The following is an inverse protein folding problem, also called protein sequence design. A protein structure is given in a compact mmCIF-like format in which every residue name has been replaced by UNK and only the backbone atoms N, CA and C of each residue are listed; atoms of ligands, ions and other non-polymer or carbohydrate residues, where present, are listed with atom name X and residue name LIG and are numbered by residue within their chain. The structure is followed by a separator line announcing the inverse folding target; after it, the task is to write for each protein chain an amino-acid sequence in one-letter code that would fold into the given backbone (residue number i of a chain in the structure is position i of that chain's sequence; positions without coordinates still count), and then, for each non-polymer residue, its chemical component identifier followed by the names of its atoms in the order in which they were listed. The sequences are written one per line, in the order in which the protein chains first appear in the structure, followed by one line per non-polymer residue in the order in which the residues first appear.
data_IF_589310151482
#
_entry.id   IF_589310151482
#
_cell.length_a   1.000
_cell.length_b   1.000
_cell.length_c   1.000
_cell.angle_alpha   90.00
_cell.angle_beta   90.00
_cell.angle_gamma   90.00
#
_symmetry.space_group_name_H-M   'P 1'
#
loop_
_entity.id
_entity.type
_entity.pdbx_description
1 polymer ?
#
# COMPACT_ATOMS: atom_id res chain seq x y z
N UNK A 1 10.97 13.76 -40.01
CA UNK A 1 12.00 13.11 -38.70
C UNK A 1 11.54 13.79 -37.60
N UNK A 2 11.23 15.10 -37.50
CA UNK A 2 10.61 15.55 -36.16
C UNK A 2 9.56 15.24 -35.38
N UNK A 3 8.37 14.55 -36.02
CA UNK A 3 7.56 13.81 -35.24
C UNK A 3 7.78 12.73 -34.61
N UNK A 4 8.63 11.66 -35.51
CA UNK A 4 9.34 10.63 -35.06
C UNK A 4 9.94 11.03 -33.56
N UNK A 5 10.43 12.05 -33.30
CA UNK A 5 11.37 12.72 -31.94
C UNK A 5 10.25 13.23 -31.31
N UNK A 6 9.10 13.88 -31.33
CA UNK A 6 8.29 14.12 -30.87
C UNK A 6 7.55 13.23 -30.32
N UNK A 7 7.43 12.28 -30.99
CA UNK A 7 6.36 10.76 -30.53
C UNK A 7 7.17 9.62 -29.81
N UNK A 8 8.63 9.58 -29.45
CA UNK A 8 9.53 8.66 -29.11
C UNK A 8 9.07 9.10 -27.33
N UNK A 9 8.97 10.12 -26.84
CA UNK A 9 9.08 10.04 -25.03
C UNK A 9 7.57 9.72 -25.01
N UNK A 10 6.43 9.72 -25.67
CA UNK A 10 5.10 9.65 -25.57
C UNK A 10 5.13 8.13 -26.16
N UNK A 11 5.86 7.06 -26.78
CA UNK A 11 6.16 5.36 -26.96
C UNK A 11 6.66 4.93 -25.74
N UNK A 12 7.46 5.74 -25.38
CA UNK A 12 8.48 5.43 -24.02
C UNK A 12 7.35 5.41 -22.55
N UNK A 13 6.75 6.61 -22.59
CA UNK A 13 5.85 6.45 -21.57
C UNK A 13 5.34 5.70 -20.88
N UNK A 14 4.12 5.22 -22.10
CA UNK A 14 3.37 4.07 -22.35
C UNK A 14 4.23 3.10 -22.58
N UNK A 15 4.97 2.99 -22.97
CA UNK A 15 5.80 1.06 -22.48
C UNK A 15 6.61 1.00 -21.18
N UNK A 16 6.71 2.21 -20.74
CA UNK A 16 7.29 1.73 -19.25
C UNK A 16 5.86 1.99 -18.09
N UNK A 17 5.27 2.57 -18.65
CA UNK A 17 3.62 2.06 -17.70
C UNK A 17 3.42 1.11 -17.87
N UNK A 18 3.28 0.28 -19.04
CA UNK A 18 2.81 -0.87 -18.99
C UNK A 18 3.78 -2.16 -18.11
N UNK A 19 5.19 -1.52 -18.75
CA UNK A 19 6.01 -2.44 -18.03
C UNK A 19 6.08 -2.58 -16.54
N UNK A 20 5.90 -1.31 -16.03
CA UNK A 20 6.02 -1.20 -14.45
C UNK A 20 4.07 -1.98 -13.97
N UNK A 21 3.12 -1.96 -15.21
CA UNK A 21 2.17 -2.45 -14.53
C UNK A 21 2.02 -3.95 -14.96
N UNK A 22 2.73 -4.45 -15.14
CA UNK A 22 3.00 -5.85 -15.63
C UNK A 22 3.92 -6.59 -14.48
N UNK A 23 4.99 -5.56 -14.29
CA UNK A 23 5.68 -5.91 -12.89
C UNK A 23 5.02 -5.99 -11.72
N UNK A 24 4.25 -5.19 -11.33
CA UNK A 24 3.35 -5.17 -10.28
C UNK A 24 1.98 -6.16 -10.43
N UNK A 25 1.70 -6.40 -11.27
CA UNK A 25 0.43 -7.11 -11.74
C UNK A 25 0.99 -8.14 -12.88
N UNK A 26 1.42 -9.44 -12.79
CA UNK A 26 1.62 -10.40 -13.97
C UNK A 26 0.46 -10.35 -15.86
N UNK A 27 -1.09 -10.61 -14.11
CA UNK A 27 -2.57 -10.65 -15.44
C UNK A 27 -2.50 -9.29 -16.17
N UNK A 28 -2.36 -8.28 -14.98
CA UNK A 28 -2.75 -7.04 -16.07
C UNK A 28 -1.69 -6.17 -16.97
N UNK A 29 -0.65 -6.66 -17.12
CA UNK A 29 0.38 -6.13 -17.83
C UNK A 29 0.15 -7.21 -18.88
N UNK A 30 -0.12 -8.61 -19.28
CA UNK A 30 -0.32 -9.45 -20.39
C UNK A 30 -1.37 -8.29 -20.77
N UNK A 31 -2.59 -8.13 -20.43
CA UNK A 31 -3.77 -7.44 -21.59
C UNK A 31 -3.14 -5.67 -21.64
N UNK A 32 -2.34 -5.28 -21.31
CA UNK A 32 -1.78 -4.18 -21.59
C UNK A 32 -1.03 -4.16 -22.43
N UNK A 33 -0.21 -5.47 -22.62
CA UNK A 33 1.06 -5.72 -23.49
C UNK A 33 0.38 -6.44 -25.15
N UNK A 34 -0.92 -6.49 -25.13
CA UNK A 34 -1.53 -6.82 -26.47
C UNK A 34 -2.10 -6.03 -26.71
N UNK A 35 -2.81 -4.33 -26.34
CA UNK A 35 -3.30 -3.47 -26.49
C UNK A 35 -1.77 -2.41 -27.14
N UNK A 36 -0.33 -2.54 -26.62
CA UNK A 36 0.10 -1.87 -27.13
C UNK A 36 1.54 -2.20 -28.16
N UNK A 37 1.45 -3.45 -28.04
CA UNK A 37 2.95 -4.07 -28.17
C UNK A 37 3.15 -5.76 -29.10
N UNK A 38 2.33 -5.78 -29.89
CA UNK A 38 2.57 -6.86 -31.02
C UNK A 38 3.57 -7.17 -31.56
N UNK A 39 4.76 -6.20 -31.26
CA UNK A 39 6.10 -6.16 -31.54
C UNK A 39 7.34 -6.19 -31.02
N UNK A 40 7.15 -6.46 -29.00
CA UNK A 40 8.09 -6.07 -28.23
C UNK A 40 8.39 -7.07 -27.83
N UNK A 41 8.88 -8.27 -28.09
CA UNK A 41 9.10 -9.81 -27.15
C UNK A 41 10.22 -9.18 -26.11
N UNK A 42 11.29 -8.44 -26.42
CA UNK A 42 12.27 -7.97 -25.78
C UNK A 42 12.35 -7.28 -24.56
N UNK A 43 11.36 -6.82 -24.06
CA UNK A 43 11.12 -5.32 -23.46
C UNK A 43 11.67 -5.48 -21.70
N UNK A 44 11.76 -6.60 -21.04
CA UNK A 44 12.58 -6.26 -19.82
C UNK A 44 13.23 -5.48 -19.46
N UNK A 45 12.93 -4.39 -18.72
CA UNK A 45 14.34 -3.52 -18.42
C UNK A 45 14.92 -4.13 -17.12
N UNK A 46 16.05 -4.15 -18.03
CA UNK A 46 17.48 -4.62 -17.06
C UNK A 46 18.27 -3.50 -16.98
N UNK A 47 18.72 -3.46 -15.69
CA UNK A 47 19.77 -2.31 -15.33
C UNK A 47 20.77 -2.57 -15.48
N UNK A 48 21.94 -1.60 -15.89
CA UNK A 48 22.95 -1.72 -16.55
C UNK A 48 23.98 -2.41 -15.28
N UNK A 49 24.90 -3.01 -15.20
CA UNK A 49 25.62 -3.62 -14.37
C UNK A 49 26.52 -2.52 -13.45
N UNK A 50 26.34 -1.05 -14.52
CA UNK A 50 27.69 -0.26 -13.63
C UNK A 50 26.28 0.71 -12.83
N UNK A 51 24.73 0.88 -13.59
CA UNK A 51 24.05 1.41 -12.64
C UNK A 51 23.58 0.57 -11.31
N UNK A 52 24.02 -0.83 -11.07
CA UNK A 52 23.63 -1.79 -9.82
C UNK A 52 24.59 -1.24 -9.63
N UNK A 53 26.06 -1.08 -9.73
CA UNK A 53 27.06 -0.85 -8.52
C UNK A 53 26.91 0.40 -8.06
N UNK A 54 26.69 1.43 -9.23
CA UNK A 54 25.98 2.85 -8.23
C UNK A 54 25.06 2.75 -7.35
N UNK A 55 24.10 2.01 -7.74
CA UNK A 55 23.21 1.85 -6.50
C UNK A 55 23.20 0.97 -5.08
N UNK A 56 24.19 0.41 -5.46
CA UNK A 56 24.63 -0.51 -4.00
C UNK A 56 25.00 0.29 -3.51
N UNK A 57 26.53 1.26 -3.99
CA UNK A 57 27.43 1.68 -3.44
C UNK A 57 26.82 3.54 -2.74
N UNK A 58 26.09 3.74 -3.55
CA UNK A 58 24.56 4.83 -2.53
C UNK A 58 24.08 4.50 -1.18
N UNK A 59 23.47 2.98 -2.07
CA UNK A 59 22.37 2.22 -1.04
C UNK A 59 22.79 2.17 0.04
N UNK A 60 24.36 1.39 0.28
CA UNK A 60 24.70 0.77 1.41
C UNK A 60 25.32 2.24 2.37
N UNK A 61 25.40 3.37 1.68
CA UNK A 61 26.00 4.97 2.72
C UNK A 61 24.13 5.27 3.16
N UNK A 62 23.35 5.21 2.37
CA UNK A 62 22.16 5.70 2.43
C UNK A 62 21.60 4.45 3.87
N UNK A 63 21.59 3.37 3.54
CA UNK A 63 21.57 2.11 4.77
C UNK A 63 22.44 2.68 5.87
N UNK A 64 23.65 2.76 6.29
CA UNK A 64 23.90 3.39 7.35
C UNK A 64 23.61 4.78 7.80
N UNK A 65 23.47 5.59 7.07
CA UNK A 65 22.98 7.10 7.77
C UNK A 65 21.93 7.12 8.43
N UNK A 66 21.01 6.06 7.75
CA UNK A 66 19.59 5.87 8.64
C UNK A 66 19.78 4.91 9.54
N UNK A 67 21.01 4.87 9.88
CA UNK A 67 21.07 3.81 11.51
C UNK A 67 20.58 2.40 10.85
N UNK A 68 20.79 1.93 9.88
CA UNK A 68 21.00 0.69 9.67
C UNK A 68 22.12 -0.20 9.52
N UNK A 69 22.03 -1.39 10.05
CA UNK A 69 23.33 -2.18 9.61
C UNK A 69 23.84 -2.44 7.84
N UNK A 70 25.29 -1.67 7.85
CA UNK A 70 25.44 -1.70 6.15
C UNK A 70 25.77 -3.47 5.91
N UNK A 71 26.00 -4.56 6.78
CA UNK A 71 26.13 -5.91 6.65
C UNK A 71 24.71 -6.35 6.07
N UNK A 72 23.32 -5.92 6.48
CA UNK A 72 22.24 -6.80 6.44
C UNK A 72 22.46 -6.05 4.57
N UNK A 73 22.82 -5.58 3.44
CA UNK A 73 22.86 -5.29 2.52
C UNK A 73 23.26 -6.69 1.80
N UNK A 74 25.00 -7.17 2.05
CA UNK A 74 25.24 -8.11 1.39
C UNK A 74 24.91 -9.28 2.05
N UNK A 75 24.12 -9.52 3.14
CA UNK A 75 23.60 -11.03 3.96
C UNK A 75 22.49 -10.72 2.85
N UNK A 76 21.73 -9.70 2.73
CA UNK A 76 20.52 -9.79 1.43
C UNK A 76 20.89 -10.39 0.32
N UNK A 77 21.70 -10.49 -0.44
CA UNK A 77 22.37 -10.09 -1.64
C UNK A 77 22.97 -11.95 -1.57
N UNK A 78 23.44 -12.05 -0.63
CA UNK A 78 23.93 -13.47 -0.27
C UNK A 78 22.29 -14.60 -0.59
N UNK A 79 21.73 -14.39 0.06
CA UNK A 79 20.49 -15.18 0.86
C UNK A 79 19.86 -15.24 -0.89
N UNK A 80 19.83 -13.98 -2.10
CA UNK A 80 18.77 -14.33 -2.69
C UNK A 80 19.74 -14.95 -3.88
N UNK A 81 21.11 -14.72 -4.07
CA UNK A 81 22.72 -15.85 -4.39
C UNK A 81 22.04 -17.69 -4.26
N UNK A 82 22.17 -17.51 -3.08
CA UNK A 82 21.89 -19.10 -2.45
C UNK A 82 20.52 -19.40 -3.24
N UNK A 83 19.41 -18.59 -2.75
CA UNK A 83 17.87 -19.02 -3.36
C UNK A 83 17.88 -19.40 -4.77
N UNK A 84 18.93 -18.68 -5.62
CA UNK A 84 18.86 -18.85 -6.78
C UNK A 84 19.78 -20.03 -7.52
N UNK A 85 20.60 -20.55 -6.65
CA UNK A 85 21.57 -21.88 -6.72
C UNK A 85 20.48 -23.17 -6.71
N UNK A 86 19.63 -22.85 -5.75
CA UNK A 86 18.82 -23.85 -5.22
C UNK A 86 17.18 -24.26 -6.09
N UNK A 87 16.78 -23.26 -6.63
CA UNK A 87 15.62 -23.06 -6.96
C UNK A 87 15.77 -23.36 -8.96
N UNK A 88 14.75 -23.75 -9.38
CA UNK A 88 15.03 -23.98 -11.18
C UNK A 88 14.58 -22.45 -11.24
N UNK A 89 13.95 -21.70 -10.59
CA UNK A 89 13.65 -20.29 -11.16
C UNK A 89 14.28 -19.23 -10.45
N UNK A 90 15.02 -18.33 -11.10
CA UNK A 90 15.50 -17.49 -9.54
C UNK A 90 14.68 -16.32 -9.31
N UNK A 91 14.82 -15.45 -8.20
CA UNK A 91 13.65 -14.28 -8.23
C UNK A 91 13.65 -13.44 -8.71
N UNK A 92 12.25 -13.20 -9.29
CA UNK A 92 12.02 -12.10 -10.25
C UNK A 92 12.94 -11.04 -10.12
N UNK A 93 13.41 -10.62 -8.84
CA UNK A 93 13.85 -9.24 -8.73
C UNK A 93 15.07 -9.44 -9.42
N UNK A 94 16.12 -10.64 -9.68
CA UNK A 94 17.21 -10.94 -10.24
C UNK A 94 17.51 -10.77 -11.83
N UNK A 95 16.22 -10.76 -12.58
CA UNK A 95 15.58 -10.44 -13.57
C UNK A 95 15.91 -9.21 -13.92
N UNK A 96 15.48 -8.05 -13.29
CA UNK A 96 15.94 -6.69 -13.64
C UNK A 96 16.80 -6.15 -12.83
N UNK A 97 17.29 -6.68 -12.18
CA UNK A 97 18.73 -6.34 -10.73
C UNK A 97 19.49 -8.00 -10.83
N UNK A 98 20.60 -7.96 -12.10
CA UNK A 98 21.41 -9.11 -12.41
C UNK A 98 22.44 -9.07 -11.21
N UNK A 99 22.13 -9.82 -9.99
CA UNK A 99 23.30 -10.22 -9.11
C UNK A 99 24.66 -11.38 -9.23
N UNK A 100 25.42 -10.83 -10.30
CA UNK A 100 27.02 -11.22 -10.49
C UNK A 100 27.73 -11.40 -8.99
N UNK A 101 28.46 -12.33 -8.56
CA UNK A 101 29.12 -12.23 -7.38
C UNK A 101 29.82 -11.18 -7.39
N UNK A 102 30.75 -10.88 -8.12
CA UNK A 102 31.50 -9.63 -8.08
C UNK A 102 30.72 -8.62 -7.50
N UNK A 103 29.27 -8.54 -7.44
CA UNK A 103 29.07 -7.24 -6.83
C UNK A 103 28.13 -7.77 -5.50
N UNK A 104 28.12 -8.91 -5.18
CA UNK A 104 28.07 -9.50 -3.69
C UNK A 104 29.84 -9.09 -3.56
N UNK A 105 30.95 -9.50 -3.59
CA UNK A 105 31.98 -9.00 -3.26
C UNK A 105 32.25 -7.63 -2.83
N UNK A 106 31.62 -6.84 -3.91
CA UNK A 106 31.94 -5.32 -3.97
C UNK A 106 31.49 -4.73 -2.93
N UNK A 107 30.35 -5.22 -2.66
CA UNK A 107 29.11 -5.46 -1.58
C UNK A 107 29.70 -4.90 -0.13
N UNK A 108 30.41 -6.61 0.31
CA UNK A 108 30.70 -7.33 1.47
C UNK A 108 32.24 -6.30 1.66
N UNK A 109 32.94 -6.07 0.78
CA UNK A 109 34.24 -4.98 1.04
C UNK A 109 33.62 -3.87 1.18
N UNK A 110 32.49 -3.13 1.14
CA UNK A 110 31.83 -1.95 1.14
C UNK A 110 31.75 -2.00 2.76
N UNK A 111 30.45 -3.18 2.70
CA UNK A 111 30.22 -3.13 4.03
C UNK A 111 31.34 -3.29 5.36
N UNK A 112 32.43 -3.68 4.98
CA UNK A 112 33.63 -4.59 5.67
C UNK A 112 34.42 -2.89 6.17
N UNK A 113 34.34 -1.98 5.29
CA UNK A 113 34.68 -0.61 4.97
C UNK A 113 34.52 0.24 6.54
N UNK A 114 32.88 -0.10 7.01
CA UNK A 114 32.11 0.59 7.54
C UNK A 114 32.40 0.31 9.12
N UNK A 115 31.75 1.22 9.62
CA UNK A 115 31.83 0.66 11.31
C UNK A 115 30.68 -0.18 11.09
N UNK A 116 30.90 -1.96 11.95
CA UNK A 116 29.81 -2.07 12.56
C UNK A 116 28.42 -1.40 13.04
N UNK A 117 27.59 -1.60 12.93
CA UNK A 117 26.05 -1.24 13.72
C UNK A 117 25.20 -2.17 13.74
N UNK A 118 25.41 -2.51 15.23
CA UNK A 118 24.43 -3.31 15.66
C UNK A 118 23.40 -2.69 15.93
N UNK A 119 21.81 -3.22 14.87
CA UNK A 119 20.80 -2.63 15.45
C UNK A 119 19.61 -3.24 15.34
N UNK A 120 18.33 -3.79 16.22
CA UNK A 120 17.69 -4.27 16.49
C UNK A 120 16.57 -4.16 15.59
N UNK A 121 15.81 -4.35 14.31
CA UNK A 121 14.45 -4.16 13.99
C UNK A 121 13.38 -3.95 14.90
N UNK A 122 13.25 -2.30 14.30
CA UNK A 122 11.49 -1.97 15.04
C UNK A 122 10.32 -2.95 15.30
N UNK A 123 9.78 -3.06 16.17
CA UNK A 123 8.47 -3.76 16.37
C UNK A 123 7.27 -3.87 15.07
N UNK A 124 7.40 -2.82 14.91
CA UNK A 124 6.43 -2.08 13.70
C UNK A 124 7.17 -3.21 12.44
N UNK A 125 8.49 -3.30 12.21
CA UNK A 125 9.12 -4.15 11.16
C UNK A 125 8.11 -5.51 10.98
N UNK A 126 8.00 -6.50 12.60
CA UNK A 126 7.51 -7.61 12.18
C UNK A 126 6.35 -7.26 12.39
N UNK A 127 5.66 -6.78 12.48
CA UNK A 127 3.95 -6.62 12.72
C UNK A 127 3.65 -6.08 11.42
N UNK A 128 4.15 -5.61 10.73
CA UNK A 128 4.37 -5.46 8.94
C UNK A 128 4.46 -6.72 8.21
N UNK A 129 5.49 -7.48 8.70
CA UNK A 129 5.99 -8.45 8.01
C UNK A 129 4.65 -9.75 8.44
N UNK A 130 4.67 -10.06 10.05
CA UNK A 130 3.19 -10.31 10.55
C UNK A 130 1.71 -10.25 9.52
N UNK A 131 1.60 -9.23 9.35
CA UNK A 131 0.29 -8.42 8.50
C UNK A 131 0.48 -8.44 7.08
N UNK A 132 1.43 -8.54 6.42
CA UNK A 132 1.96 -8.86 5.13
C UNK A 132 1.57 -10.26 5.03
N UNK A 133 2.15 -11.01 5.32
CA UNK A 133 1.90 -12.73 5.32
C UNK A 133 0.59 -13.10 6.11
N UNK A 134 -0.11 -12.48 6.96
CA UNK A 134 -0.78 -13.41 7.37
C UNK A 134 -2.15 -12.87 6.45
N UNK A 135 -2.60 -11.28 6.27
CA UNK A 135 -3.68 -11.26 5.64
C UNK A 135 -3.62 -10.74 3.94
N UNK A 136 -2.44 -10.67 3.48
CA UNK A 136 -2.06 -10.51 1.92
C UNK A 136 -1.77 -11.48 1.23
N UNK A 137 -2.29 -13.04 2.06
CA UNK A 137 -1.57 -14.16 1.36
C UNK A 137 -1.55 -14.17 -0.03
N UNK A 138 -0.35 -14.41 -0.72
CA UNK A 138 -0.15 -14.84 -2.37
C UNK A 138 0.81 -15.56 -2.67
N UNK A 139 0.38 -17.07 -3.16
CA UNK A 139 1.54 -18.23 -3.06
C UNK A 139 1.85 -18.95 -1.94
N UNK A 140 3.28 -18.69 -1.66
CA UNK A 140 3.74 -18.80 -1.11
C UNK A 140 4.03 -17.60 -0.03
N UNK A 141 3.81 -16.70 0.17
CA UNK A 141 3.56 -15.75 0.91
C UNK A 141 2.55 -15.88 1.79
N UNK A 142 2.69 -16.64 2.74
CA UNK A 142 1.71 -17.28 3.93
C UNK A 142 2.63 -17.11 5.25
N UNK A 143 2.12 -16.53 6.56
CA UNK A 143 1.98 -16.83 7.64
C UNK A 143 2.14 -17.89 8.22
N UNK A 144 3.05 -19.08 8.21
CA UNK A 144 3.33 -20.08 8.84
C UNK A 144 4.08 -20.30 9.94
N UNK A 145 3.48 -21.28 10.62
CA UNK A 145 3.63 -22.01 11.88
C UNK A 145 5.03 -21.99 12.63
N UNK A 146 5.69 -22.44 11.08
CA UNK A 146 7.34 -22.13 11.67
C UNK A 146 8.14 -20.88 12.31
N UNK A 147 7.91 -19.77 11.11
CA UNK A 147 7.66 -18.67 11.74
C UNK A 147 7.46 -17.77 12.49
N UNK A 148 6.15 -18.52 13.21
CA UNK A 148 5.72 -17.71 14.54
C UNK A 148 6.81 -18.24 15.57
N UNK A 149 6.95 -19.82 14.95
CA UNK A 149 7.64 -20.44 16.49
C UNK A 149 8.98 -20.01 16.12
N UNK A 150 9.84 -20.01 15.48
CA UNK A 150 11.01 -19.22 15.29
C UNK A 150 11.16 -17.99 16.25
N UNK A 151 10.08 -17.14 16.04
CA UNK A 151 9.88 -15.98 16.49
C UNK A 151 9.15 -15.44 18.58
N UNK A 152 8.51 -16.88 18.63
CA UNK A 152 7.98 -17.19 20.04
C UNK A 152 9.71 -17.66 20.86
N UNK A 153 10.91 -17.91 20.30
CA UNK A 153 12.10 -17.82 20.66
C UNK A 153 12.95 -17.12 21.03
N UNK A 154 12.47 -15.96 20.39
CA UNK A 154 13.07 -15.21 19.25
C UNK A 154 13.34 -13.47 20.46
N UNK A 155 13.46 -12.84 20.55
CA UNK A 155 13.40 -11.61 21.62
C UNK A 155 12.10 -10.97 21.81
N UNK A 156 11.36 -10.04 22.56
CA UNK A 156 10.23 -9.61 22.61
C UNK A 156 9.43 -9.27 21.71
N UNK A 157 10.21 -8.67 20.44
CA UNK A 157 9.29 -7.83 19.78
C UNK A 157 8.91 -8.76 18.64
N UNK A 158 9.88 -9.53 19.04
CA UNK A 158 9.34 -10.94 18.19
C UNK A 158 8.38 -12.21 18.55
N UNK A 159 8.61 -12.16 19.84
CA UNK A 159 6.98 -12.81 20.56
C UNK A 159 5.71 -11.71 20.67
N UNK A 160 5.67 -10.85 20.76
CA UNK A 160 4.71 -9.71 20.50
C UNK A 160 4.21 -10.03 18.86
N UNK A 161 4.82 -10.25 18.25
CA UNK A 161 4.86 -10.06 16.54
C UNK A 161 3.77 -11.43 16.19
N UNK A 162 4.73 -12.85 16.77
CA UNK A 162 3.80 -13.81 16.93
C UNK A 162 2.55 -14.17 17.39
N UNK A 163 2.41 -13.30 18.46
CA UNK A 163 1.01 -13.19 19.23
C UNK A 163 0.09 -12.75 18.19
N UNK A 164 0.85 -11.43 17.69
CA UNK A 164 0.40 -10.45 17.15
C UNK A 164 -0.80 -11.53 15.47
N UNK A 165 0.57 -11.99 15.28
CA UNK A 165 -0.02 -12.63 13.43
C UNK A 165 -0.92 -14.05 14.20
N UNK A 166 -1.08 -14.45 15.10
CA UNK A 166 -1.90 -15.85 15.60
C UNK A 166 -3.03 -15.02 15.99
N UNK A 167 -3.11 -14.07 16.60
CA UNK A 167 -4.98 -13.50 16.67
C UNK A 167 -4.72 -12.56 14.83
N UNK A 168 -3.99 -12.09 14.32
CA UNK A 168 -4.72 -12.17 12.97
C UNK A 168 -4.96 -13.35 12.61
N UNK A 169 -4.34 -14.50 12.13
CA UNK A 169 -4.96 -15.69 11.52
C UNK A 169 -6.02 -15.83 12.47
N UNK A 170 -6.49 -16.20 13.33
CA UNK A 170 -7.42 -16.01 14.16
C UNK A 170 -8.84 -15.43 13.54
N UNK A 171 -8.62 -13.85 13.68
CA UNK A 171 -9.52 -13.33 13.10
C UNK A 171 -10.06 -13.52 11.62
N UNK A 172 -9.03 -13.79 10.60
CA UNK A 172 -9.14 -14.16 8.96
C UNK A 172 -10.23 -15.34 9.38
N UNK A 173 -10.11 -16.51 10.04
CA UNK A 173 -10.66 -17.48 10.41
C UNK A 173 -12.55 -17.40 10.88
N UNK A 174 -12.45 -16.22 11.16
CA UNK A 174 -13.56 -15.81 11.98
C UNK A 174 -13.86 -16.52 13.47
N UNK A 175 -12.87 -16.94 14.06
CA UNK A 175 -12.66 -17.21 15.24
C UNK A 175 -12.17 -16.09 16.29
N UNK A 176 -12.88 -15.15 16.16
CA UNK A 176 -13.07 -13.61 16.88
C UNK A 176 -13.06 -13.75 18.24
N UNK A 177 -13.47 -15.10 19.08
CA UNK A 177 -12.91 -14.93 20.43
C UNK A 177 -11.54 -15.50 20.79
N UNK A 178 -11.40 -16.15 19.90
CA UNK A 178 -9.33 -16.41 20.18
C UNK A 178 -9.17 -15.74 19.65
N UNK A 179 -9.07 -15.33 18.68
CA UNK A 179 -8.45 -13.45 18.08
C UNK A 179 -8.15 -12.80 19.01
N UNK A 180 -9.62 -12.37 20.23
CA UNK A 180 -9.43 -11.36 20.86
C UNK A 180 -8.59 -12.02 22.31
N UNK A 181 -8.83 -13.53 22.43
CA UNK A 181 -8.13 -13.75 24.13
C UNK A 181 -6.62 -13.83 23.23
N UNK A 182 -6.39 -13.88 22.18
CA UNK A 182 -4.91 -13.55 21.68
C UNK A 182 -4.06 -12.38 22.08
N UNK A 183 -4.80 -11.55 21.53
CA UNK A 183 -4.95 -9.85 21.55
C UNK A 183 -4.77 -9.33 22.47
N UNK A 184 -5.70 -9.50 23.66
CA UNK A 184 -6.09 -9.07 24.49
C UNK A 184 -4.15 -8.74 25.76
N UNK A 185 -3.51 -9.46 25.89
CA UNK A 185 -2.43 -9.19 26.63
C UNK A 185 -1.30 -8.03 25.72
N UNK A 186 -1.00 -8.32 24.65
CA UNK A 186 -0.86 -7.14 24.20
C UNK A 186 -1.02 -5.96 23.66
N UNK A 187 -2.59 -5.52 24.30
CA UNK A 187 -3.14 -4.48 24.35
C UNK A 187 -3.59 -4.14 25.74
N UNK A 188 -3.38 -4.96 26.63
CA UNK A 188 -3.22 -4.73 27.97
C UNK A 188 -1.61 -3.74 27.93
N UNK A 189 -0.29 -4.62 27.10
CA UNK A 189 0.83 -4.19 27.41
C UNK A 189 0.86 -2.27 27.46
N UNK A 190 0.37 -2.21 25.57
CA UNK A 190 1.05 -1.10 24.48
C UNK A 190 -1.00 -0.59 24.08
N UNK A 191 -1.44 -0.57 24.69
CA UNK A 191 -3.21 0.01 24.58
C UNK A 191 -3.01 1.00 23.39
N UNK A 192 -2.00 1.77 23.61
CA UNK A 192 -1.97 3.02 22.21
C UNK A 192 -1.72 2.47 21.47
N UNK A 193 -0.75 1.17 21.02
CA UNK A 193 -0.35 0.61 19.62
C UNK A 193 -1.46 0.31 18.26
N UNK A 194 -1.13 1.60 17.36
CA UNK A 194 -2.16 1.39 16.34
C UNK A 194 -2.26 0.29 15.70
N UNK A 195 -1.17 -0.80 15.32
CA UNK A 195 -0.92 -2.40 15.03
C UNK A 195 -2.46 -3.04 15.87
N UNK A 196 -2.53 -3.00 17.07
CA UNK A 196 -3.09 -3.93 18.19
C UNK A 196 -5.20 -2.64 18.19
N UNK A 197 -4.82 -1.66 17.68
CA UNK A 197 -5.92 -1.00 18.35
C UNK A 197 -6.94 -1.31 16.69
N UNK A 198 -6.17 -1.05 15.45
CA UNK A 198 -6.64 -1.69 14.41
C UNK A 198 -7.25 -3.18 14.45
N UNK A 199 -6.53 -3.90 14.77
CA UNK A 199 -6.87 -5.41 14.77
C UNK A 199 -8.00 -5.40 15.85
N UNK A 200 -7.64 -5.01 17.16
CA UNK A 200 -9.06 -5.15 17.98
C UNK A 200 -10.28 -4.80 17.41
N UNK A 201 -10.31 -3.58 16.61
CA UNK A 201 -11.39 -3.06 15.75
C UNK A 201 -12.07 -3.97 14.68
N UNK A 202 -11.50 -4.82 14.52
CA UNK A 202 -11.75 -5.51 13.40
C UNK A 202 -12.42 -6.98 13.96
N UNK A 203 -12.24 -7.24 14.72
CA UNK A 203 -12.46 -8.13 15.94
C UNK A 203 -13.43 -7.74 16.41
N UNK A 204 -13.66 -6.65 16.96
CA UNK A 204 -14.95 -5.90 17.66
C UNK A 204 -15.84 -5.94 16.82
N UNK A 205 -15.94 -5.32 15.57
CA UNK A 205 -16.95 -5.50 14.25
C UNK A 205 -17.43 -6.61 13.79
N UNK A 206 -16.41 -7.49 13.84
CA UNK A 206 -16.88 -9.11 13.64
C UNK A 206 -17.79 -9.66 14.70
N UNK A 207 -17.44 -8.95 15.67
CA UNK A 207 -18.50 -9.94 16.66
C UNK A 207 -19.63 -9.04 17.02
N UNK A 208 -19.83 -7.66 16.49
CA UNK A 208 -21.14 -6.74 16.13
C UNK A 208 -21.15 -5.85 17.26
N UNK A 209 -19.82 -5.96 18.63
CA UNK A 209 -19.28 -5.45 19.24
C UNK A 209 -18.63 -3.75 19.04
N UNK A 210 -19.53 -3.01 18.29
CA UNK A 210 -19.00 -1.59 17.70
C UNK A 210 -18.80 -0.48 18.27
N UNK A 211 -20.10 -0.87 19.09
CA UNK A 211 -19.81 0.08 20.46
C UNK A 211 -18.57 0.24 21.03
N UNK A 212 -18.09 -0.97 21.74
CA UNK A 212 -16.71 -1.46 22.44
C UNK A 212 -15.29 -0.64 21.38
N UNK A 213 -15.53 -0.98 20.14
CA UNK A 213 -14.33 -0.52 19.06
C UNK A 213 -14.63 1.03 19.04
N UNK A 214 -15.86 2.07 19.01
CA UNK A 214 -16.12 3.33 18.81
C UNK A 214 -15.34 3.63 20.13
N UNK A 215 -16.03 3.46 20.89
CA UNK A 215 -15.31 3.77 22.36
C UNK A 215 -13.94 3.61 22.38
N UNK A 216 -13.19 2.64 22.21
CA UNK A 216 -11.47 2.20 22.29
C UNK A 216 -11.16 3.30 21.29
N UNK A 217 -11.37 3.35 20.13
CA UNK A 217 -11.13 4.26 19.23
C UNK A 217 -11.04 6.06 19.84
N UNK A 218 -12.05 6.17 20.30
CA UNK A 218 -12.36 7.61 20.84
C UNK A 218 -11.18 8.00 21.63
N UNK A 219 -10.82 7.17 22.51
CA UNK A 219 -9.77 7.19 24.09
C UNK A 219 -8.30 6.94 23.58
N UNK A 220 -8.03 6.71 21.85
CA UNK A 220 -6.77 6.71 21.56
C UNK A 220 -5.98 7.75 21.46
N UNK A 221 -4.67 8.12 22.18
CA UNK A 221 -4.19 9.69 22.08
C UNK A 221 -3.92 10.17 20.80
N UNK A 222 -3.41 9.08 19.90
CA UNK A 222 -2.69 10.01 18.48
C UNK A 222 -4.05 9.88 17.40
N UNK A 223 -5.39 9.73 17.83
CA UNK A 223 -6.40 9.76 17.18
C UNK A 223 -6.62 10.99 15.78
N UNK A 224 -6.44 12.35 16.78
CA UNK A 224 -6.21 13.70 15.83
C UNK A 224 -5.02 13.47 14.65
N UNK A 225 -3.80 12.78 14.91
CA UNK A 225 -2.89 12.80 14.14
C UNK A 225 -2.35 11.37 13.08
N UNK A 226 -2.93 10.33 13.68
CA UNK A 226 -2.77 9.16 12.80
C UNK A 226 -3.58 8.62 12.21
N UNK A 227 -3.65 8.87 10.89
CA UNK A 227 -4.53 8.27 10.11
C UNK A 227 -4.71 6.66 9.83
N UNK A 228 -4.17 5.90 10.32
CA UNK A 228 -5.03 4.84 10.48
C UNK A 228 -5.90 4.76 11.87
N UNK A 229 -6.14 5.31 12.44
CA UNK A 229 -7.09 5.42 13.72
C UNK A 229 -8.42 6.68 13.65
N UNK A 230 -8.09 7.11 12.76
CA UNK A 230 -8.96 7.59 11.79
C UNK A 230 -9.92 7.21 10.81
N UNK A 231 -9.41 6.46 9.85
CA UNK A 231 -10.30 5.59 9.11
C UNK A 231 -10.57 4.32 9.46
N UNK A 232 -10.28 3.78 10.94
CA UNK A 232 -10.70 2.93 11.63
C UNK A 232 -11.81 3.14 12.74
N UNK A 233 -11.97 4.44 12.97
CA UNK A 233 -12.85 4.86 13.34
C UNK A 233 -14.28 5.37 12.80
N UNK A 234 -13.73 5.77 11.49
CA UNK A 234 -15.05 5.96 10.39
C UNK A 234 -15.85 5.01 10.03
N UNK A 235 -14.96 3.76 9.57
CA UNK A 235 -15.13 2.63 9.25
C UNK A 235 -15.88 1.70 10.59
N UNK A 236 -15.70 2.20 11.82
CA UNK A 236 -16.60 2.15 13.18
C UNK A 236 -17.85 2.11 13.14
N UNK A 237 -17.99 3.79 12.56
CA UNK A 237 -18.97 4.62 13.33
C UNK A 237 -19.90 4.26 12.10
N UNK A 238 -19.71 4.18 10.40
CA UNK A 238 -20.33 3.20 9.59
C UNK A 238 -21.26 2.19 9.54
N UNK A 239 -20.41 0.92 10.20
CA UNK A 239 -20.94 0.05 10.59
C UNK A 239 -21.46 0.24 11.88
N UNK A 240 -21.48 0.90 13.38
CA UNK A 240 -22.55 1.27 13.98
C UNK A 240 -23.35 2.43 13.71
N UNK A 241 -23.86 2.54 12.22
CA UNK A 241 -24.91 3.19 12.37
C UNK A 241 -24.83 4.70 12.38
N UNK A 242 -23.62 5.55 12.66
CA UNK A 242 -23.45 6.59 12.60
C UNK A 242 -22.81 7.68 11.71
N UNK A 243 -22.88 7.28 10.50
CA UNK A 243 -22.91 7.56 9.31
C UNK A 243 -22.69 9.40 9.06
N UNK A 244 -23.25 10.06 10.29
CA UNK A 244 -22.87 11.31 10.17
C UNK A 244 -21.92 11.74 11.00
N UNK A 245 -21.29 11.13 11.83
CA UNK A 245 -20.08 11.24 12.66
C UNK A 245 -19.08 10.64 11.34
N UNK A 246 -19.12 9.31 10.90
CA UNK A 246 -18.15 9.29 10.26
C UNK A 246 -17.97 10.39 8.71
N UNK A 247 -18.97 10.39 8.12
CA UNK A 247 -18.73 11.71 7.43
C UNK A 247 -18.19 13.06 7.65
N UNK A 248 -17.99 13.33 9.17
CA UNK A 248 -17.38 14.35 9.45
C UNK A 248 -16.08 14.48 9.72
N UNK A 249 -15.82 13.00 10.13
CA UNK A 249 -14.03 12.50 10.56
C UNK A 249 -13.38 12.50 8.71
N UNK A 250 -14.35 11.99 7.52
CA UNK A 250 -13.75 11.51 6.47
C UNK A 250 -13.80 12.84 5.54
N UNK A 251 -14.46 13.76 5.58
CA UNK A 251 -14.79 14.88 5.15
C UNK A 251 -13.00 16.00 5.27
N UNK A 252 -12.84 15.61 6.40
CA UNK A 252 -11.15 16.38 7.23
C UNK A 252 -10.50 15.55 6.49
N UNK A 253 -10.27 13.94 6.84
CA UNK A 253 -9.54 13.08 5.88
C UNK A 253 -9.07 13.58 4.62
N UNK A 254 -10.57 13.20 3.62
CA UNK A 254 -9.80 13.42 2.48
C UNK A 254 -9.59 14.61 2.07
N UNK A 255 -9.44 16.18 2.45
CA UNK A 255 -8.75 16.96 2.06
C UNK A 255 -7.66 17.08 2.46
N UNK A 256 -7.48 16.48 3.41
CA UNK A 256 -5.63 16.09 4.00
C UNK A 256 -4.90 15.38 3.16
N UNK A 257 -5.58 14.14 2.84
CA UNK A 257 -4.85 12.80 2.26
C UNK A 257 -5.87 12.42 1.31
N UNK A 258 -5.41 13.37 -0.36
CA UNK A 258 -6.53 13.26 -1.22
C UNK A 258 -5.85 11.99 -2.22
N UNK A 259 -4.95 11.89 -1.53
CA UNK A 259 -4.25 10.39 -2.72
C UNK A 259 -4.83 8.80 -1.90
N UNK A 260 -5.46 9.07 -0.97
CA UNK A 260 -5.93 7.97 -0.21
C UNK A 260 -7.26 7.30 -0.87
N UNK A 261 -7.09 6.55 -1.49
CA UNK A 261 -8.21 5.83 -1.70
C UNK A 261 -9.46 5.29 -0.68
N UNK A 262 -8.84 4.86 0.23
CA UNK A 262 -9.71 4.48 1.10
C UNK A 262 -10.39 5.43 1.56
N UNK A 263 -10.22 6.96 2.01
CA UNK A 263 -10.27 7.57 2.37
C UNK A 263 -12.27 8.53 2.03
N UNK A 264 -12.13 8.10 0.30
CA UNK A 264 -12.69 8.74 -0.35
C UNK A 264 -13.65 7.46 -0.62
N UNK A 265 -13.47 6.32 -0.61
CA UNK A 265 -14.60 4.92 -0.63
C UNK A 265 -15.09 5.14 0.67
N UNK A 266 -15.22 5.24 2.00
CA UNK A 266 -15.61 5.61 3.00
C UNK A 266 -16.69 6.64 3.03
N UNK A 267 -16.04 7.74 2.57
CA UNK A 267 -16.43 8.94 2.29
C UNK A 267 -18.15 8.46 1.89
N UNK A 268 -17.77 8.03 0.46
CA UNK A 268 -19.05 7.66 -0.67
C UNK A 268 -20.07 6.73 0.20
N UNK A 269 -19.78 5.58 0.93
CA UNK A 269 -20.38 5.31 1.90
C UNK A 269 -21.12 5.56 2.95
N UNK A 270 -20.58 6.58 3.50
CA UNK A 270 -21.27 7.65 4.60
C UNK A 270 -22.18 8.44 3.75
N UNK A 271 -22.14 9.40 2.77
CA UNK A 271 -22.84 10.07 2.57
C UNK A 271 -24.20 9.11 1.42
N UNK A 272 -23.61 7.93 0.97
CA UNK A 272 -24.68 7.07 0.59
C UNK A 272 -25.70 7.10 1.88
N UNK A 273 -24.70 6.36 2.29
CA UNK A 273 -26.27 6.36 4.30
C UNK A 273 -26.95 7.52 4.13
N UNK A 274 -26.44 8.53 4.41
CA UNK A 274 -27.13 9.93 4.88
C UNK A 274 -27.96 10.22 3.52
N UNK A 275 -28.23 9.66 2.19
CA UNK A 275 -29.12 10.02 1.28
C UNK A 275 -28.46 11.31 0.49
N UNK A 276 -26.99 11.79 0.46
CA UNK A 276 -26.71 12.90 0.25
C UNK A 276 -25.49 11.94 -1.22
N UNK A 277 -26.46 12.24 -2.15
CA UNK A 277 -26.39 11.82 -3.04
C UNK A 277 -25.43 12.32 -4.26
N UNK A 278 -25.03 13.33 -4.31
CA UNK A 278 -24.56 14.24 -5.44
C UNK A 278 -22.96 14.24 -4.38
N UNK A 279 -22.79 14.69 -2.88
CA UNK A 279 -21.40 14.07 -2.31
C UNK A 279 -21.05 13.06 -2.43
N UNK A 280 -21.84 11.61 -2.10
CA UNK A 280 -21.56 10.40 -2.77
C UNK A 280 -20.68 10.07 -4.18
N UNK A 281 -21.56 10.63 -5.25
CA UNK A 281 -21.10 10.68 -6.46
C UNK A 281 -19.65 11.44 -6.58
N UNK A 282 -19.17 12.79 -5.80
CA UNK A 282 -18.38 13.49 -5.79
C UNK A 282 -17.03 12.10 -5.27
N UNK A 283 -17.00 11.78 -4.05
CA UNK A 283 -16.64 10.70 -3.56
C UNK A 283 -16.23 9.87 -4.00
N UNK A 284 -16.79 9.17 -4.81
CA UNK A 284 -16.83 7.62 -6.04
C UNK A 284 -16.12 8.27 -7.07
N UNK A 285 -15.98 9.77 -7.72
CA UNK A 285 -14.97 10.30 -9.03
C UNK A 285 -14.40 10.34 -7.99
N UNK A 286 -13.34 10.93 -7.28
CA UNK A 286 -12.12 11.03 -6.71
C UNK A 286 -11.48 9.93 -6.40
N UNK A 287 -12.12 8.15 -6.05
CA UNK A 287 -11.60 7.10 -5.74
C UNK A 287 -11.53 6.88 -7.47
N UNK A 288 -12.33 7.33 -8.36
CA UNK A 288 -12.29 6.81 -10.19
C UNK A 288 -10.94 7.22 -10.62
N UNK A 289 -10.70 8.68 -10.13
CA UNK A 289 -9.81 9.31 -10.60
C UNK A 289 -8.21 8.92 -10.25
N UNK A 290 -8.28 8.30 -9.01
CA UNK A 290 -7.28 7.82 -8.39
C UNK A 290 -6.47 6.66 -8.89
N UNK A 291 -7.60 5.59 -9.37
CA UNK A 291 -6.67 4.50 -10.36
C UNK A 291 -7.09 4.96 -12.05
N UNK A 292 -6.95 5.92 -11.76
CA UNK A 292 -6.88 6.16 -13.46
C UNK A 292 -8.02 6.26 -14.24
N UNK A 293 -9.39 6.23 -14.29
CA UNK A 293 -10.26 6.40 -14.13
C UNK A 293 -11.22 7.22 -14.91
N UNK A 294 -10.37 8.37 -15.57
CA UNK A 294 -11.18 9.67 -15.83
C UNK A 294 -11.92 10.01 -16.05
N UNK A 295 -12.44 9.46 -17.11
CA UNK A 295 -13.49 9.34 -18.04
C UNK A 295 -14.86 9.01 -16.61
N UNK A 296 -15.18 7.89 -16.42
CA UNK A 296 -15.64 7.35 -14.71
C UNK A 296 -15.89 8.62 -13.95
N UNK A 297 -14.96 9.36 -13.65
CA UNK A 297 -14.83 10.28 -12.74
C UNK A 297 -15.66 11.21 -13.00
N UNK A 298 -15.17 11.61 -14.04
CA UNK A 298 -15.69 12.51 -15.16
C UNK A 298 -17.03 12.77 -15.55
N UNK A 299 -17.52 11.50 -15.47
CA UNK A 299 -19.13 10.92 -15.58
C UNK A 299 -19.78 11.29 -14.05
N UNK A 300 -19.30 10.92 -12.95
CA UNK A 300 -19.75 10.71 -12.19
C UNK A 300 -19.63 12.47 -11.56
N UNK A 301 -18.84 13.37 -11.43
CA UNK A 301 -18.79 14.50 -11.20
C UNK A 301 -19.82 15.22 -12.16
N UNK A 302 -20.20 15.00 -13.30
CA UNK A 302 -21.25 15.66 -13.95
C UNK A 302 -23.12 15.51 -13.97
N UNK A 303 -22.88 14.05 -13.36
CA UNK A 303 -24.41 13.46 -12.68
C UNK A 303 -24.08 14.24 -11.25
N UNK A 304 -23.54 14.57 -10.31
CA UNK A 304 -22.96 15.20 -9.03
C UNK A 304 -23.55 16.71 -9.26
N UNK A 305 -23.15 17.56 -10.01
CA UNK A 305 -23.04 18.65 -10.68
C UNK A 305 -24.63 19.17 -11.18
N UNK A 306 -25.47 17.95 -12.03
CA UNK A 306 -27.01 18.46 -12.33
C UNK A 306 -28.00 18.03 -11.80
N UNK A 307 -27.57 17.66 -10.25
CA UNK A 307 -27.97 17.40 -8.97
C UNK A 307 -28.47 18.79 -8.34
N UNK A 308 -27.45 19.40 -7.96
CA UNK A 308 -27.37 20.57 -7.36
C UNK A 308 -28.17 22.15 -8.03
N UNK A 309 -28.24 22.72 -6.76
CA UNK A 309 -28.92 23.79 -7.47
C UNK A 309 -27.85 24.93 -8.60
N UNK A 310 -28.61 25.51 -9.41
CA UNK A 310 -27.90 26.07 -10.57
C UNK A 310 -27.26 27.30 -10.11
N UNK A 311 -25.76 27.71 -10.13
CA UNK A 311 -25.23 28.81 -9.64
C UNK A 311 -24.80 28.62 -8.06
N UNK A 312 -24.82 27.40 -7.48
CA UNK A 312 -24.36 26.88 -6.02
C UNK A 312 -22.92 27.13 -5.87
N UNK A 313 -22.21 27.32 -5.03
CA UNK A 313 -20.87 26.38 -4.93
C UNK A 313 -20.63 25.30 -5.23
N UNK A 314 -21.53 24.36 -4.82
CA UNK A 314 -21.35 23.02 -4.76
C UNK A 314 -21.36 22.93 -6.38
N UNK A 315 -21.83 23.13 -7.18
CA UNK A 315 -21.88 23.54 -8.59
C UNK A 315 -20.87 23.67 -9.36
N UNK A 316 -20.20 24.71 -8.63
CA UNK A 316 -19.26 25.27 -9.22
C UNK A 316 -17.71 24.53 -8.74
N UNK A 317 -18.07 24.09 -7.38
CA UNK A 317 -16.80 22.97 -7.01
C UNK A 317 -16.48 21.53 -8.18
N UNK A 318 -17.69 21.11 -8.62
CA UNK A 318 -18.29 19.42 -8.93
C UNK A 318 -17.42 19.94 -10.35
N UNK A 319 -17.73 21.47 -11.12
CA UNK A 319 -17.31 21.81 -12.62
C UNK A 319 -15.57 22.27 -12.30
N UNK A 320 -15.69 22.64 -11.69
CA UNK A 320 -14.00 23.41 -11.82
C UNK A 320 -13.47 22.11 -11.39
N UNK A 321 -13.51 20.71 -10.24
CA UNK A 321 -12.90 19.17 -10.34
C UNK A 321 -12.95 18.73 -12.16
N UNK A 322 -13.93 18.73 -12.63
CA UNK A 322 -14.60 18.14 -14.23
C UNK A 322 -13.19 19.00 -15.01
N UNK A 323 -13.14 20.05 -14.86
CA UNK A 323 -12.11 20.70 -15.40
C UNK A 323 -10.99 20.29 -15.65
N UNK A 324 -10.29 20.06 -13.88
CA UNK A 324 -8.86 19.57 -13.67
C UNK A 324 -8.88 18.60 -14.09
N UNK A 325 -9.93 17.66 -14.38
CA UNK A 325 -9.63 15.86 -14.73
C UNK A 325 -9.41 15.90 -16.39
N UNK A 326 -10.11 16.61 -16.81
CA UNK A 326 -10.24 16.89 -18.12
C UNK A 326 -8.67 17.37 -18.68
N UNK A 327 -8.20 18.41 -17.91
CA UNK A 327 -6.96 18.65 -18.44
C UNK A 327 -5.71 17.74 -18.30
N UNK A 328 -6.33 17.18 -17.06
CA UNK A 328 -5.58 15.80 -16.60
C UNK A 328 -5.31 14.64 -17.97
N UNK A 329 -6.67 14.22 -18.03
CA UNK A 329 -6.59 13.57 -19.62
C UNK A 329 -6.14 14.08 -20.96
N UNK A 330 -6.28 15.18 -21.46
CA UNK A 330 -6.19 15.88 -22.66
C UNK A 330 -4.02 15.77 -22.52
N UNK A 331 -3.19 15.97 -20.90
CA UNK A 331 -1.78 15.70 -21.15
C UNK A 331 -1.39 14.32 -21.07
N UNK A 332 -2.76 13.20 -20.72
CA UNK A 332 -2.43 11.17 -20.74
C UNK A 332 -3.11 10.99 -21.78
N UNK A 333 -3.68 11.63 -22.71
CA UNK A 333 -4.57 11.28 -24.07
C UNK A 333 -3.67 10.38 -25.13
N UNK A 334 -2.18 11.07 -25.12
CA UNK A 334 -1.33 10.55 -25.78
C UNK A 334 -0.91 9.36 -25.83
N UNK A 335 -0.83 8.71 -24.40
CA UNK A 335 -0.53 7.78 -23.73
C UNK A 335 -1.62 6.25 -23.88
N UNK A 336 -2.51 6.81 -24.24
CA UNK A 336 -3.92 5.99 -23.95
C UNK A 336 -4.35 5.13 -25.07
N UNK A 337 -3.62 5.65 -25.95
CA UNK A 337 -3.94 5.03 -27.36
C UNK A 337 -2.19 4.42 -28.48
N UNK A 338 -1.73 3.83 -27.69
CA UNK A 338 0.04 3.30 -27.60
C UNK A 338 -0.31 2.05 -27.16
#
# INVERSE_FOLDING_TARGET
MEDQKRNAPLTWVGALGSILLAMASPQAGMAALTGTLAGTQQGMISFTRQNEEEADRIGIQVLQRSGFDPQAMPMFMGKLLDESRYSTRPPEMLLTHPLPESRLADARNRANQMRPVVVQSSADFYLAKARTLGMYTNGDNKLGTDLLNAWDKGNIRQQHAAQYGRALLAMESNNFDQARKTLQPLLNADPQNAWYLDLATDIDLGQKKTSDAINRLKNARELRTNPVLQLNLANALLQGGQPGEAATILNRYTFTYKEDGNGWDLLAQAEGALGNRDQELAARAESMALVGQLEQAISLLSSASSQVKLGSLQQARYDARIDQLRDLQARFRPYQKM
#
